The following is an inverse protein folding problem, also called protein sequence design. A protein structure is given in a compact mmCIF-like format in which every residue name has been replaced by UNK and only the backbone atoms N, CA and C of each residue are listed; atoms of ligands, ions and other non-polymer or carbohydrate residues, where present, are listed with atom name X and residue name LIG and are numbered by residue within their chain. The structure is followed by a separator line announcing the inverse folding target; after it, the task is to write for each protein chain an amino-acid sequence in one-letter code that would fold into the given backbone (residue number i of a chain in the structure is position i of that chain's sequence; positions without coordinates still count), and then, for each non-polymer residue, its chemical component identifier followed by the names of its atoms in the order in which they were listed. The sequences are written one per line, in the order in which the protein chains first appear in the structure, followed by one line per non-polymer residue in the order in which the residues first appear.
data_IF_458030479013
#
_entry.id   IF_458030479013
#
_cell.length_a   1.000
_cell.length_b   1.000
_cell.length_c   1.000
_cell.angle_alpha   90.00
_cell.angle_beta   90.00
_cell.angle_gamma   90.00
#
_symmetry.space_group_name_H-M   'P 1'
#
loop_
_entity.id
_entity.type
_entity.pdbx_description
1 polymer ?
#
# COMPACT_ATOMS: atom_id res chain seq x y z
N UNK A 1 -52.41 -69.10 -38.91
CA UNK A 1 -53.67 -68.69 -38.62
C UNK A 1 -53.04 -66.94 -38.70
N UNK A 2 -53.87 -66.55 -39.23
CA UNK A 2 -53.71 -65.04 -39.23
C UNK A 2 -52.70 -63.76 -38.48
N UNK A 3 -51.97 -63.28 -38.54
CA UNK A 3 -52.71 -61.52 -39.35
C UNK A 3 -51.79 -60.31 -39.67
N UNK A 4 -52.24 -59.72 -40.41
CA UNK A 4 -51.81 -58.59 -41.37
C UNK A 4 -51.20 -57.09 -40.28
N UNK A 5 -50.08 -56.75 -40.95
CA UNK A 5 -49.93 -54.74 -41.17
C UNK A 5 -49.95 -54.02 -39.66
N UNK A 6 -49.12 -53.43 -39.90
CA UNK A 6 -48.94 -51.85 -39.95
C UNK A 6 -47.67 -50.92 -39.60
N UNK A 7 -47.74 -50.40 -40.77
CA UNK A 7 -46.39 -49.27 -40.96
C UNK A 7 -46.40 -48.50 -39.93
N UNK A 8 -45.41 -47.79 -39.20
CA UNK A 8 -45.49 -46.36 -38.98
C UNK A 8 -43.88 -46.13 -39.21
N UNK A 9 -44.23 -44.68 -39.72
CA UNK A 9 -42.62 -43.92 -40.26
C UNK A 9 -42.17 -43.40 -38.79
N UNK A 10 -41.13 -43.45 -38.70
CA UNK A 10 -40.15 -42.46 -37.90
C UNK A 10 -39.55 -41.76 -38.40
N UNK A 11 -39.72 -40.03 -38.12
CA UNK A 11 -39.27 -38.88 -38.99
C UNK A 11 -38.17 -38.30 -38.60
N UNK A 12 -36.98 -37.43 -38.83
CA UNK A 12 -36.20 -37.09 -38.29
C UNK A 12 -35.82 -36.21 -37.46
N UNK A 13 -35.68 -36.06 -36.25
CA UNK A 13 -35.19 -34.53 -35.42
C UNK A 13 -33.87 -34.83 -35.43
N UNK A 14 -33.21 -33.17 -35.29
CA UNK A 14 -32.21 -32.78 -35.32
C UNK A 14 -32.01 -32.15 -34.34
N UNK A 15 -31.08 -32.52 -33.38
CA UNK A 15 -30.86 -31.84 -32.05
C UNK A 15 -29.40 -31.14 -32.02
N UNK A 16 -29.21 -30.08 -32.41
CA UNK A 16 -27.85 -29.49 -32.71
C UNK A 16 -27.89 -28.91 -31.53
N UNK A 17 -27.12 -29.31 -30.49
CA UNK A 17 -26.67 -29.08 -28.88
C UNK A 17 -25.80 -28.08 -28.66
N UNK A 18 -26.13 -26.52 -28.95
CA UNK A 18 -25.39 -25.69 -28.68
C UNK A 18 -24.72 -25.44 -26.77
N UNK A 19 -23.25 -26.36 -27.02
CA UNK A 19 -22.64 -26.06 -25.87
C UNK A 19 -22.08 -24.49 -25.51
N UNK A 20 -22.92 -23.43 -25.23
CA UNK A 20 -22.38 -22.11 -24.11
C UNK A 20 -21.86 -22.71 -23.17
N UNK A 21 -20.03 -22.34 -23.97
CA UNK A 21 -18.79 -21.76 -23.01
C UNK A 21 -19.39 -21.36 -21.96
N UNK A 22 -19.72 -20.92 -20.49
CA UNK A 22 -19.86 -19.93 -19.71
C UNK A 22 -18.38 -20.09 -19.27
N UNK A 23 -17.95 -18.85 -19.59
CA UNK A 23 -17.05 -18.39 -19.07
C UNK A 23 -16.94 -17.87 -17.62
N UNK A 24 -16.59 -18.57 -16.74
CA UNK A 24 -17.13 -18.48 -15.02
C UNK A 24 -15.56 -16.68 -14.83
N UNK A 25 -16.17 -16.05 -14.83
CA UNK A 25 -15.95 -14.53 -14.58
C UNK A 25 -15.23 -15.06 -13.20
N UNK A 26 -13.64 -14.88 -12.72
CA UNK A 26 -12.66 -15.08 -11.63
C UNK A 26 -13.46 -14.07 -10.46
N UNK A 27 -13.83 -14.87 -9.67
CA UNK A 27 -14.52 -13.66 -8.79
C UNK A 27 -13.66 -13.75 -7.33
N UNK A 28 -13.69 -12.25 -7.16
CA UNK A 28 -12.35 -11.52 -6.64
C UNK A 28 -13.15 -11.53 -5.31
N UNK A 29 -12.15 -11.85 -3.87
CA UNK A 29 -12.67 -11.41 -2.50
C UNK A 29 -11.66 -10.64 -2.05
N UNK A 30 -12.79 -9.52 -0.83
CA UNK A 30 -11.79 -8.20 -0.74
C UNK A 30 -10.30 -9.03 -0.37
N UNK A 31 -9.42 -7.78 -0.11
CA UNK A 31 -8.33 -8.13 0.37
C UNK A 31 -7.99 -7.94 1.42
N UNK A 32 -7.03 -8.05 2.19
CA UNK A 32 -6.71 -7.55 3.85
C UNK A 32 -7.45 -6.05 4.13
N UNK A 33 -7.68 -6.07 5.42
CA UNK A 33 -7.73 -4.86 6.04
C UNK A 33 -6.28 -4.11 6.16
N UNK A 34 -5.69 -2.90 6.14
CA UNK A 34 -4.24 -2.43 6.48
C UNK A 34 -4.49 -1.91 7.40
N UNK A 35 -3.28 -1.87 8.49
CA UNK A 35 -3.39 -0.62 9.58
C UNK A 35 -1.82 -0.16 9.08
N UNK A 36 -1.79 1.37 9.15
CA UNK A 36 -0.60 2.27 8.16
C UNK A 36 0.01 2.47 9.48
N UNK A 37 1.19 2.40 9.58
CA UNK A 37 2.36 2.85 10.02
C UNK A 37 2.33 3.86 11.10
N UNK A 38 2.10 4.55 11.54
CA UNK A 38 2.82 6.22 12.44
C UNK A 38 3.76 6.43 12.02
N UNK A 39 3.93 7.76 12.06
CA UNK A 39 5.00 8.46 11.67
C UNK A 39 5.73 9.14 12.50
N UNK A 40 7.08 9.23 12.82
CA UNK A 40 7.47 10.27 13.42
C UNK A 40 8.07 11.59 12.85
N UNK A 41 8.79 11.10 11.30
CA UNK A 41 9.07 12.21 10.36
C UNK A 41 8.16 12.71 9.73
N UNK A 42 8.27 13.66 9.13
CA UNK A 42 7.21 14.30 7.80
C UNK A 42 7.56 13.88 6.58
N UNK A 43 6.35 12.91 6.08
CA UNK A 43 7.13 12.11 4.69
C UNK A 43 6.92 13.22 3.79
N UNK A 44 7.86 13.18 2.31
CA UNK A 44 7.82 14.03 1.70
C UNK A 44 6.44 13.80 0.72
N UNK A 45 5.81 14.35 -0.09
CA UNK A 45 5.04 13.99 -0.94
C UNK A 45 6.10 14.23 -2.47
N UNK A 46 5.99 14.04 -3.51
CA UNK A 46 6.50 14.42 -4.64
C UNK A 46 5.12 14.60 -5.73
N UNK A 47 5.67 15.77 -6.70
CA UNK A 47 4.56 15.66 -7.21
C UNK A 47 5.30 15.70 -8.92
N UNK A 48 4.63 15.40 -10.25
CA UNK A 48 5.57 14.86 -11.24
C UNK A 48 4.23 14.86 -12.56
N UNK A 49 4.38 14.73 -13.63
CA UNK A 49 3.28 14.67 -14.87
C UNK A 49 1.67 15.25 -13.86
N UNK A 50 1.74 15.94 -13.33
CA UNK A 50 0.25 16.18 -12.34
C UNK A 50 -0.23 15.86 -11.77
N UNK A 51 0.37 15.02 -10.64
CA UNK A 51 -0.22 14.10 -9.75
C UNK A 51 1.10 14.37 -8.47
N UNK A 52 0.36 14.66 -7.05
CA UNK A 52 1.37 14.39 -6.23
C UNK A 52 0.66 12.84 -5.76
N UNK A 53 2.33 12.39 -5.21
CA UNK A 53 2.16 11.17 -4.84
C UNK A 53 2.80 10.55 -3.54
N UNK A 54 2.75 10.24 -2.17
CA UNK A 54 2.96 9.21 -1.77
C UNK A 54 3.15 8.06 -1.19
N UNK A 55 3.64 7.62 -0.69
CA UNK A 55 3.53 5.78 -0.34
C UNK A 55 4.12 5.72 1.50
N UNK A 56 2.56 4.98 1.92
CA UNK A 56 2.87 4.76 3.32
C UNK A 56 3.36 3.51 3.46
N UNK A 57 4.04 2.92 4.11
CA UNK A 57 3.82 2.04 5.36
C UNK A 57 3.00 1.18 5.74
N UNK A 58 2.31 0.11 5.34
CA UNK A 58 1.52 -0.97 5.91
C UNK A 58 1.84 -2.11 6.27
N UNK A 59 0.88 -2.32 7.12
CA UNK A 59 0.45 -4.07 7.54
C UNK A 59 -0.68 -4.68 7.61
N UNK A 60 -0.51 -5.90 7.47
CA UNK A 60 -1.94 -6.75 7.03
C UNK A 60 -2.52 -7.14 8.38
N UNK A 61 -3.87 -6.69 9.20
CA UNK A 61 -4.75 -7.09 10.41
C UNK A 61 -5.02 -8.34 9.93
N UNK A 62 -5.43 -9.17 8.79
CA UNK A 62 -6.22 -10.68 8.72
C UNK A 62 -5.07 -11.35 7.72
N UNK A 63 -4.23 -12.17 8.43
CA UNK A 63 -3.31 -12.92 7.66
C UNK A 63 -4.19 -13.88 6.89
N UNK A 64 -5.56 -14.53 7.05
CA UNK A 64 -5.95 -15.75 6.19
C UNK A 64 -7.09 -14.66 5.33
N UNK A 65 -6.88 -13.50 4.84
CA UNK A 65 -7.03 -12.77 3.83
C UNK A 65 -5.77 -12.97 2.38
N UNK A 66 -6.59 -12.60 1.27
CA UNK A 66 -5.56 -12.47 0.37
C UNK A 66 -5.12 -11.06 0.70
N UNK A 67 -3.45 -11.29 0.13
CA UNK A 67 -2.64 -9.55 0.00
C UNK A 67 -2.79 -8.92 -0.98
N UNK A 68 -3.60 -7.84 -1.08
CA UNK A 68 -3.77 -6.82 -1.88
C UNK A 68 -3.77 -6.85 -3.51
N UNK A 69 -3.87 -6.63 -4.25
CA UNK A 69 -3.15 -6.90 -5.66
C UNK A 69 -2.48 -5.40 -5.77
N UNK A 70 -1.67 -5.24 -6.76
CA UNK A 70 -1.25 -3.29 -6.86
C UNK A 70 -2.59 -2.98 -7.12
N UNK A 71 -2.89 -1.74 -6.86
CA UNK A 71 -3.94 -0.60 -7.72
C UNK A 71 -5.19 -1.31 -6.88
N UNK A 72 -5.01 -1.56 -5.97
CA UNK A 72 -6.76 -2.04 -5.35
C UNK A 72 -6.89 -1.00 -4.31
N UNK A 73 -7.60 -0.22 -4.39
CA UNK A 73 -8.50 0.48 -3.72
C UNK A 73 -8.88 0.56 -2.24
N UNK A 74 -8.55 1.52 -1.34
CA UNK A 74 -8.92 1.69 -0.31
C UNK A 74 -9.56 3.01 0.08
N UNK A 75 -10.32 2.92 1.70
CA UNK A 75 -10.75 4.22 2.10
C UNK A 75 -10.08 4.22 3.60
N UNK A 76 -10.04 5.44 4.46
CA UNK A 76 -9.62 5.23 5.81
C UNK A 76 -11.16 5.20 6.53
N UNK A 77 -10.82 4.00 7.41
CA UNK A 77 -11.60 3.97 8.65
C UNK A 77 -11.72 4.61 10.04
N UNK A 78 -12.89 5.27 10.45
CA UNK A 78 -13.06 6.32 11.37
C UNK A 78 -12.84 7.43 11.25
N UNK A 79 -12.60 8.22 12.33
CA UNK A 79 -12.38 9.60 12.30
C UNK A 79 -10.53 9.62 12.34
N UNK A 80 -9.93 9.28 12.57
CA UNK A 80 -8.53 9.25 12.20
C UNK A 80 -8.05 9.79 10.93
N UNK A 81 -7.47 10.73 10.30
CA UNK A 81 -6.91 11.39 8.74
C UNK A 81 -6.02 11.44 9.08
N UNK A 82 -5.19 11.55 7.57
CA UNK A 82 -3.72 11.83 7.45
C UNK A 82 -3.53 13.13 7.66
N UNK A 83 -2.15 13.65 8.14
CA UNK A 83 -2.18 15.10 8.12
C UNK A 83 -1.44 15.38 6.96
N UNK A 84 -1.98 15.99 6.19
CA UNK A 84 -1.01 16.37 4.84
C UNK A 84 -0.99 17.91 5.14
N UNK A 85 0.24 18.20 4.94
CA UNK A 85 0.25 19.80 4.84
C UNK A 85 1.14 20.60 3.73
N UNK A 86 1.11 21.98 3.02
CA UNK A 86 2.09 22.11 3.04
C UNK A 86 3.14 23.15 3.33
N UNK A 87 3.97 23.38 3.04
CA UNK A 87 5.05 24.80 3.85
C UNK A 87 5.20 25.23 2.33
N UNK A 88 5.00 27.35 2.82
CA UNK A 88 5.24 27.98 1.89
C UNK A 88 6.54 28.38 2.02
N UNK A 89 7.01 29.14 0.93
CA UNK A 89 8.58 29.03 0.58
C UNK A 89 9.04 30.33 2.46
N UNK A 90 7.98 31.01 2.72
CA UNK A 90 8.34 31.81 4.19
C UNK A 90 8.00 30.96 5.19
N UNK A 91 7.54 29.82 5.10
CA UNK A 91 7.74 28.38 6.32
C UNK A 91 6.24 28.55 7.18
N UNK A 92 5.06 29.65 6.09
CA UNK A 92 3.93 28.84 6.45
C UNK A 92 3.60 27.44 6.36
N UNK A 93 3.05 27.30 7.11
CA UNK A 93 2.27 25.63 7.38
C UNK A 93 0.77 26.02 6.43
N UNK A 94 0.07 25.37 6.01
CA UNK A 94 -1.28 25.20 5.65
C UNK A 94 -2.07 23.79 5.82
N UNK A 95 -3.12 23.96 5.65
CA UNK A 95 -3.76 22.31 5.91
C UNK A 95 -4.15 22.18 5.08
N UNK A 96 -4.19 21.12 4.19
CA UNK A 96 -4.65 20.18 3.29
C UNK A 96 -5.42 19.01 3.08
N UNK A 97 -5.61 19.22 4.33
CA UNK A 97 -7.08 18.18 4.74
C UNK A 97 -8.04 17.69 3.74
N UNK A 98 -8.44 18.98 3.56
CA UNK A 98 -9.73 19.25 2.35
C UNK A 98 -9.58 18.39 0.88
N UNK A 99 -8.26 18.00 0.99
CA UNK A 99 -7.75 17.59 -0.37
C UNK A 99 -8.22 15.79 -0.89
N UNK A 100 -9.38 15.58 -1.98
CA UNK A 100 -9.46 14.26 -2.23
C UNK A 100 -8.39 13.37 -2.44
N UNK A 101 -7.67 12.16 -1.93
CA UNK A 101 -6.81 11.39 -1.87
C UNK A 101 -7.64 9.66 -2.46
N UNK A 102 -6.96 9.52 -3.05
CA UNK A 102 -6.91 8.35 -4.12
C UNK A 102 -6.07 7.67 -3.04
N UNK A 103 -6.11 6.34 -2.75
CA UNK A 103 -5.78 5.49 -1.95
C UNK A 103 -5.29 3.68 -2.58
N UNK A 104 -4.31 3.75 -2.43
CA UNK A 104 -4.15 2.17 -3.40
C UNK A 104 -2.87 1.55 -2.87
N UNK A 105 -3.23 -0.22 -2.97
CA UNK A 105 -2.26 -0.69 -2.85
C UNK A 105 -1.34 -0.34 -3.63
N UNK A 106 -0.02 -0.41 -2.97
CA UNK A 106 1.14 0.03 -3.75
C UNK A 106 2.46 -1.66 -4.22
N UNK A 107 2.65 -1.96 -3.20
CA UNK A 107 3.24 -3.93 -3.06
C UNK A 107 2.45 -4.14 -1.61
N UNK A 108 1.58 -4.86 -2.54
CA UNK A 108 0.42 -6.05 -1.32
C UNK A 108 0.71 -5.30 -0.11
N UNK A 109 0.37 -6.18 0.87
CA UNK A 109 0.05 -5.39 2.41
C UNK A 109 0.74 -4.70 3.03
N UNK A 110 2.52 -4.22 2.38
CA UNK A 110 3.54 -3.71 3.09
C UNK A 110 3.50 -2.02 2.88
N UNK A 111 2.80 -1.59 1.67
CA UNK A 111 2.49 0.12 0.97
C UNK A 111 1.54 -0.06 0.54
N UNK A 112 0.86 1.71 0.47
CA UNK A 112 -0.16 1.94 0.32
C UNK A 112 0.63 3.11 -0.71
N UNK A 113 0.01 3.58 -2.24
CA UNK A 113 0.39 5.25 -2.59
C UNK A 113 -1.31 6.06 -2.30
N UNK A 114 -1.02 6.91 -1.55
CA UNK A 114 -1.82 7.85 -1.75
C UNK A 114 -1.75 9.03 -2.57
N UNK A 115 -2.70 9.56 -3.75
CA UNK A 115 -2.67 10.05 -4.56
C UNK A 115 -3.63 11.50 -4.67
N UNK A 116 -3.21 12.62 -5.32
CA UNK A 116 -3.53 13.80 -5.36
C UNK A 116 -3.54 14.91 -6.82
N UNK A 117 -4.38 15.58 -7.35
CA UNK A 117 -4.32 15.97 -8.04
C UNK A 117 -3.25 17.73 -8.49
N UNK A 118 -2.27 17.59 -9.10
CA UNK A 118 -1.18 18.62 -8.28
C UNK A 118 -1.63 19.85 -9.20
N UNK A 119 -2.83 20.09 -9.94
CA UNK A 119 -4.06 21.04 -10.32
C UNK A 119 -4.33 21.62 -8.55
N UNK A 120 -4.50 20.69 -8.23
CA UNK A 120 -5.03 21.30 -6.56
C UNK A 120 -4.26 21.65 -5.71
N UNK A 121 -3.22 22.17 -6.14
CA UNK A 121 -2.13 23.12 -5.27
C UNK A 121 -2.00 24.31 -6.05
N UNK A 122 -2.39 24.54 -7.28
CA UNK A 122 -1.74 25.64 -7.62
C UNK A 122 -2.67 27.02 -6.83
N UNK A 123 -3.52 26.98 -6.58
CA UNK A 123 -4.60 28.17 -5.74
C UNK A 123 -3.33 28.71 -4.54
N UNK A 124 -2.74 27.72 -3.84
CA UNK A 124 -1.68 28.08 -2.90
C UNK A 124 0.02 28.50 -3.37
N UNK A 125 0.31 28.64 -4.70
CA UNK A 125 1.16 29.00 -4.96
C UNK A 125 2.32 27.34 -4.59
N UNK A 126 4.10 27.72 -4.86
CA UNK A 126 4.95 26.75 -4.78
C UNK A 126 4.53 25.99 -2.99
N UNK A 127 4.79 25.11 -3.44
CA UNK A 127 4.26 24.65 -1.51
C UNK A 127 5.45 22.88 -1.82
N UNK A 128 5.89 22.84 -0.58
CA UNK A 128 6.87 21.74 -0.16
C UNK A 128 5.63 21.09 0.52
N UNK A 129 4.76 19.90 0.18
CA UNK A 129 4.04 19.10 0.85
C UNK A 129 4.66 17.69 1.14
N UNK A 130 4.48 17.84 2.43
CA UNK A 130 4.70 16.78 3.75
C UNK A 130 3.04 16.26 4.20
N UNK A 131 3.43 14.76 4.49
CA UNK A 131 2.33 13.97 5.27
C UNK A 131 2.69 13.02 6.66
N UNK A 132 1.77 13.60 7.32
CA UNK A 132 2.43 12.38 8.64
C UNK A 132 1.23 11.46 9.17
N UNK A 133 1.44 10.63 9.41
CA UNK A 133 0.36 9.08 9.84
C UNK A 133 0.47 8.90 11.16
N UNK A 134 -0.98 9.79 11.64
CA UNK A 134 -1.00 9.46 12.91
C UNK A 134 -1.16 8.05 13.47
N UNK A 135 -1.44 7.57 15.17
CA UNK A 135 -1.35 6.04 15.28
C UNK A 135 -3.04 5.54 15.03
N UNK A 136 -2.94 4.67 15.21
CA UNK A 136 -4.34 3.68 14.99
C UNK A 136 -4.97 4.04 13.52
N UNK A 137 -4.14 4.68 12.87
CA UNK A 137 -5.26 4.59 11.33
C UNK A 137 -5.58 3.30 10.48
N UNK A 138 -6.25 2.74 9.77
CA UNK A 138 -6.76 1.94 8.90
C UNK A 138 -7.15 1.77 7.91
N UNK A 139 -6.96 1.37 6.83
CA UNK A 139 -7.82 1.36 6.07
C UNK A 139 -8.42 -0.34 5.38
N UNK A 140 -9.36 0.23 4.94
CA UNK A 140 -10.30 -0.85 4.84
C UNK A 140 -10.26 -0.90 3.46
N UNK A 141 -10.91 -2.10 2.55
CA UNK A 141 -10.97 -1.68 0.84
C UNK A 141 -12.05 -1.67 0.54
N UNK A 142 -11.72 -0.80 -0.95
CA UNK A 142 -13.52 -0.39 -1.58
C UNK A 142 -14.18 -1.75 -1.89
N UNK A 143 -15.46 -1.75 -1.65
CA UNK A 143 -16.45 -3.13 -1.64
C UNK A 143 -16.42 -3.59 -3.46
N UNK A 144 -16.34 -4.91 -3.85
CA UNK A 144 -15.99 -5.59 -4.64
C UNK A 144 -17.14 -5.72 -5.57
N UNK A 145 -17.37 -5.80 -6.52
CA UNK A 145 -18.68 -6.00 -7.13
C UNK A 145 -18.96 -7.64 -7.46
N UNK A 146 -19.82 -8.30 -6.87
CA UNK A 146 -20.09 -10.07 -6.67
C UNK A 146 -18.90 -10.83 -5.76
N UNK A 147 -18.23 -9.67 -4.88
CA UNK A 147 -17.38 -10.45 -3.85
C UNK A 147 -18.09 -11.92 -3.42
N UNK A 148 -17.43 -12.88 -3.12
CA UNK A 148 -17.84 -14.51 -2.61
C UNK A 148 -17.63 -14.18 -1.03
N UNK A 149 -16.74 -12.87 0.05
CA UNK A 149 -16.16 -12.94 0.22
C UNK A 149 -16.37 -11.39 1.06
N UNK A 150 -17.33 -10.51 0.91
CA UNK A 150 -17.20 -9.03 1.47
C UNK A 150 -16.24 -8.94 2.76
N UNK A 151 -15.93 -8.07 3.01
CA UNK A 151 -15.73 -7.73 4.25
C UNK A 151 -17.19 -7.30 4.89
N UNK A 152 -17.28 -7.81 6.35
CA UNK A 152 -18.42 -7.89 7.15
C UNK A 152 -18.53 -6.86 7.81
N UNK A 153 -19.37 -5.80 8.36
CA UNK A 153 -19.01 -5.35 9.60
C UNK A 153 -18.30 -5.39 10.80
N UNK A 154 -18.22 -6.43 11.22
CA UNK A 154 -17.87 -7.39 12.48
C UNK A 154 -16.42 -7.20 11.89
N UNK A 155 -16.05 -8.03 10.59
CA UNK A 155 -14.78 -7.83 10.22
C UNK A 155 -13.88 -6.99 10.43
N UNK A 156 -14.39 -5.68 9.99
CA UNK A 156 -14.25 -4.52 10.00
C UNK A 156 -13.74 -3.81 11.48
N UNK A 157 -14.97 -3.94 12.27
CA UNK A 157 -14.61 -3.82 14.01
C UNK A 157 -14.08 -3.96 14.42
N UNK A 158 -13.50 -6.04 14.11
CA UNK A 158 -12.50 -6.30 15.12
C UNK A 158 -11.31 -5.95 13.87
N UNK A 159 -11.13 -5.51 13.18
CA UNK A 159 -9.52 -5.42 12.58
C UNK A 159 -9.12 -3.71 12.96
N UNK A 160 -9.93 -3.09 12.97
CA UNK A 160 -9.45 -1.22 13.04
C UNK A 160 -9.55 -1.25 14.49
N UNK A 161 -10.38 -2.30 15.42
CA UNK A 161 -10.40 -2.29 17.05
C UNK A 161 -9.39 -3.42 17.82
N UNK A 162 -9.67 -4.10 18.44
CA UNK A 162 -8.88 -5.12 19.00
C UNK A 162 -7.30 -5.42 18.64
N UNK A 163 -7.52 -5.52 16.90
CA UNK A 163 -6.23 -6.18 16.31
C UNK A 163 -5.42 -4.93 16.07
N UNK A 164 -5.96 -3.83 15.63
CA UNK A 164 -4.98 -2.61 15.72
C UNK A 164 -4.45 -2.13 16.69
N UNK A 165 -4.88 -2.63 17.73
CA UNK A 165 -3.99 -2.13 19.00
C UNK A 165 -3.09 -3.12 19.68
N UNK A 166 -3.15 -4.07 18.76
CA UNK A 166 -1.89 -5.06 18.90
C UNK A 166 -1.08 -4.75 18.07
N UNK A 167 -1.46 -4.05 16.67
CA UNK A 167 -0.57 -3.52 15.41
C UNK A 167 0.24 -2.54 15.73
N UNK A 168 -0.21 -1.99 17.29
CA UNK A 168 -0.13 -0.26 17.54
C UNK A 168 1.14 -0.72 18.09
N UNK A 169 1.32 -1.41 19.13
CA UNK A 169 2.56 -2.40 20.46
C UNK A 169 3.30 -2.62 19.87
N UNK A 170 3.04 -3.73 18.66
CA UNK A 170 4.37 -4.71 17.57
C UNK A 170 4.96 -4.03 16.79
N UNK A 171 4.32 -2.98 16.35
CA UNK A 171 5.13 -2.21 14.88
C UNK A 171 5.13 -1.10 14.86
N UNK A 172 4.13 0.21 15.44
CA UNK A 172 4.29 1.18 15.65
C UNK A 172 5.35 1.73 16.84
N UNK A 173 5.53 1.28 17.66
CA UNK A 173 6.48 1.27 19.07
C UNK A 173 7.64 0.17 18.51
N UNK A 174 7.84 -0.25 17.56
CA UNK A 174 9.28 -0.96 17.20
C UNK A 174 10.24 -0.09 16.74
N UNK A 175 11.07 0.98 17.41
CA UNK A 175 12.10 1.36 17.47
C UNK A 175 12.88 1.52 16.93
N UNK A 176 13.29 0.40 16.27
CA UNK A 176 14.45 -0.57 15.35
C UNK A 176 14.41 -1.03 13.78
N UNK A 177 13.00 -1.47 13.61
CA UNK A 177 12.92 -2.03 12.66
C UNK A 177 11.49 -0.81 11.22
N UNK A 178 10.12 -0.32 12.42
CA UNK A 178 10.06 0.45 12.08
C UNK A 178 10.56 1.83 11.72
N UNK A 179 11.55 2.15 12.62
CA UNK A 179 12.45 3.55 12.13
C UNK A 179 13.42 3.46 11.29
N UNK A 180 13.86 2.57 10.92
CA UNK A 180 15.00 1.92 9.70
C UNK A 180 13.49 1.82 8.28
N UNK A 181 12.56 0.93 8.47
CA UNK A 181 11.26 1.50 7.44
C UNK A 181 11.27 2.82 6.84
N UNK A 182 11.05 4.10 7.80
CA UNK A 182 10.81 4.89 7.41
C UNK A 182 11.71 5.98 7.09
N UNK A 183 12.74 5.63 7.88
CA UNK A 183 13.74 6.50 7.00
C UNK A 183 14.30 5.94 5.70
N UNK A 184 14.04 4.43 5.55
CA UNK A 184 13.98 3.69 4.05
C UNK A 184 12.93 4.38 3.13
N UNK A 185 11.83 4.68 3.60
CA UNK A 185 10.79 5.88 3.30
C UNK A 185 10.93 6.91 3.02
N UNK A 186 11.44 7.72 3.69
CA UNK A 186 12.02 8.79 3.40
C UNK A 186 12.77 9.00 1.93
N UNK A 187 13.84 8.09 1.65
CA UNK A 187 14.45 8.10 0.03
C UNK A 187 13.39 7.12 -1.14
N UNK A 188 12.66 6.46 -0.29
CA UNK A 188 11.51 6.15 -1.27
C UNK A 188 10.80 7.40 -1.81
N UNK A 189 9.99 8.20 -0.96
CA UNK A 189 9.42 9.00 -1.42
C UNK A 189 9.91 10.13 -2.05
N UNK A 190 11.16 10.39 -1.76
CA UNK A 190 12.05 11.31 -3.23
C UNK A 190 12.03 10.91 -4.49
N UNK A 191 12.65 9.49 -4.66
CA UNK A 191 12.44 8.83 -6.22
C UNK A 191 11.47 8.99 -6.91
N UNK A 192 11.46 9.25 -7.42
CA UNK A 192 10.18 9.08 -9.28
C UNK A 192 9.43 7.69 -9.04
N UNK A 193 8.03 7.87 -8.75
CA UNK A 193 7.31 6.93 -9.08
C UNK A 193 7.56 5.61 -10.07
N UNK A 194 7.41 6.58 -11.16
CA UNK A 194 7.70 5.52 -12.64
C UNK A 194 9.17 5.63 -12.99
N UNK A 195 9.80 4.60 -13.22
CA UNK A 195 10.96 4.87 -14.70
C UNK A 195 12.30 4.68 -13.29
N UNK A 196 13.54 5.08 -13.66
CA UNK A 196 14.78 5.40 -12.98
C UNK A 196 14.76 6.18 -12.85
N UNK A 197 15.30 6.97 -11.71
CA UNK A 197 16.00 7.99 -11.46
C UNK A 197 17.34 8.01 -11.71
N UNK A 198 17.25 9.36 -12.91
CA UNK A 198 18.59 10.09 -12.90
C UNK A 198 19.83 10.18 -12.02
N UNK A 199 20.94 10.03 -11.99
CA UNK A 199 22.51 9.94 -11.65
C UNK A 199 22.65 11.31 -10.53
N UNK A 200 21.53 12.49 -11.32
CA UNK A 200 21.44 13.43 -10.36
C UNK A 200 20.44 13.41 -9.15
N UNK A 201 19.23 12.88 -9.13
CA UNK A 201 17.96 12.64 -8.99
C UNK A 201 18.63 11.70 -7.52
N UNK A 202 19.56 10.34 -7.79
CA UNK A 202 20.23 9.49 -7.11
C UNK A 202 21.18 10.36 -6.09
N UNK A 203 21.59 10.96 -6.98
CA UNK A 203 22.51 11.57 -5.92
C UNK A 203 21.61 12.85 -4.91
N UNK A 204 20.98 13.68 -5.62
CA UNK A 204 19.56 14.49 -4.12
C UNK A 204 19.08 13.79 -3.55
N UNK A 205 18.56 12.53 -3.76
CA UNK A 205 17.49 11.70 -2.75
C UNK A 205 18.68 11.32 -1.65
N UNK A 206 19.88 10.66 -1.86
CA UNK A 206 21.38 10.35 -1.13
C UNK A 206 21.29 11.44 -0.01
N UNK A 207 21.86 12.52 -0.85
CA UNK A 207 22.14 13.66 0.11
C UNK A 207 20.72 14.55 0.99
N UNK A 208 19.70 14.27 0.76
CA UNK A 208 18.66 14.61 1.56
C UNK A 208 18.65 13.38 2.85
N UNK A 209 18.65 12.34 2.42
CA UNK A 209 18.61 11.32 3.11
C UNK A 209 19.62 11.15 4.09
N UNK A 210 21.14 11.27 4.06
CA UNK A 210 21.70 11.70 4.80
C UNK A 210 21.68 12.92 6.16
N UNK A 211 20.95 13.51 5.75
CA UNK A 211 20.51 14.96 6.08
C UNK A 211 19.50 14.53 7.26
N UNK A 212 18.20 13.69 6.89
CA UNK A 212 17.40 13.23 7.39
C UNK A 212 17.83 12.46 8.61
N UNK A 213 18.83 11.06 8.38
CA UNK A 213 19.13 10.42 9.23
C UNK A 213 19.86 11.02 10.38
N UNK A 214 20.55 12.13 10.07
CA UNK A 214 21.42 12.36 11.18
C UNK A 214 20.34 13.48 12.00
N UNK A 215 19.65 14.19 11.48
CA UNK A 215 18.37 15.14 12.16
C UNK A 215 17.27 13.86 12.51
N UNK A 216 17.19 12.67 12.43
CA UNK A 216 15.72 12.08 12.95
C UNK A 216 15.46 11.77 14.38
N UNK A 217 16.71 11.93 15.36
CA UNK A 217 16.45 11.51 16.44
C UNK A 217 16.37 9.83 16.42
N UNK A 218 16.48 8.56 15.47
CA UNK A 218 16.24 7.67 15.79
C UNK A 218 17.49 6.79 16.10
N UNK A 219 17.15 5.49 16.70
CA UNK A 219 18.44 5.06 17.56
C UNK A 219 19.30 4.56 16.51
N UNK A 220 20.76 4.50 16.98
CA UNK A 220 21.43 4.04 16.22
C UNK A 220 21.67 2.71 15.31
N UNK A 221 20.66 1.31 15.64
CA UNK A 221 20.50 0.13 15.33
C UNK A 221 19.35 0.58 14.00
N UNK A 222 18.71 1.33 13.92
CA UNK A 222 17.88 1.82 13.30
C UNK A 222 18.50 2.33 12.05
N UNK A 223 18.93 3.82 12.14
CA UNK A 223 19.87 4.47 11.45
C UNK A 223 21.33 3.17 10.85
N UNK A 224 21.50 2.74 11.21
CA UNK A 224 23.10 1.71 10.77
C UNK A 224 22.03 0.72 9.79
N UNK A 225 21.05 -0.06 10.23
CA UNK A 225 20.14 -1.15 9.57
C UNK A 225 19.80 0.32 7.75
N UNK A 226 19.21 1.09 8.12
CA UNK A 226 18.34 2.09 7.13
C UNK A 226 19.60 2.33 6.37
N UNK A 227 21.08 3.07 6.81
CA UNK A 227 21.71 3.24 5.87
C UNK A 227 22.76 1.72 5.39
N UNK A 228 22.91 1.13 5.59
CA UNK A 228 23.15 -0.73 4.96
C UNK A 228 22.50 -0.87 3.78
N UNK A 229 20.70 -0.41 4.22
CA UNK A 229 20.24 -0.97 2.88
C UNK A 229 20.36 0.35 2.07
N UNK A 230 20.39 1.94 2.13
CA UNK A 230 20.63 2.61 1.08
C UNK A 230 21.69 2.65 0.64
N UNK A 231 22.49 2.44 1.15
CA UNK A 231 24.15 2.40 0.62
C UNK A 231 24.47 1.33 -0.49
N UNK A 232 24.02 -0.39 -0.26
CA UNK A 232 23.71 -1.00 -1.33
C UNK A 232 22.86 -0.77 -2.14
N UNK A 233 21.69 0.05 -2.20
CA UNK A 233 20.64 -0.24 -2.73
C UNK A 233 21.18 1.15 -3.33
N UNK A 234 21.69 2.34 -3.52
CA UNK A 234 22.10 2.95 -4.03
C UNK A 234 23.84 2.33 -4.88
N UNK A 235 24.70 1.83 -4.75
CA UNK A 235 25.50 1.03 -5.76
C UNK A 235 25.35 0.38 -6.34
N UNK A 236 24.32 -0.59 -5.94
CA UNK A 236 23.87 -1.92 -6.73
C UNK A 236 22.84 -1.79 -8.00
N UNK A 237 22.28 -0.37 -7.85
CA UNK A 237 21.18 -0.18 -8.92
C UNK A 237 21.53 1.39 -9.87
N UNK A 238 22.97 1.51 -9.84
CA UNK A 238 23.51 2.57 -11.06
C UNK A 238 23.45 1.81 -12.25
N UNK A 239 23.56 0.71 -12.50
CA UNK A 239 23.05 0.11 -13.63
C UNK A 239 22.29 -1.24 -13.88
N UNK A 240 21.81 -2.02 -14.38
CA UNK A 240 20.89 -2.99 -14.31
C UNK A 240 19.48 -2.58 -14.56
N UNK A 241 18.47 -3.84 -14.35
CA UNK A 241 17.27 -3.80 -14.54
C UNK A 241 16.47 -3.18 -13.24
N UNK A 242 17.20 -3.43 -11.87
CA UNK A 242 16.52 -3.09 -10.63
C UNK A 242 16.86 -1.21 -10.66
N UNK A 243 15.73 -0.67 -10.17
CA UNK A 243 15.59 0.78 -10.22
C UNK A 243 16.24 1.00 -8.72
N UNK A 244 16.83 2.15 -8.05
CA UNK A 244 16.97 2.68 -6.74
C UNK A 244 15.38 2.66 -5.69
N UNK A 245 14.62 2.76 -6.47
CA UNK A 245 13.29 2.86 -5.50
C UNK A 245 12.88 1.33 -5.42
N UNK A 246 12.87 0.71 -6.40
CA UNK A 246 12.61 -0.74 -6.26
C UNK A 246 13.21 -1.77 -5.51
N UNK A 247 14.95 -1.01 -5.32
CA UNK A 247 15.64 -2.19 -4.31
C UNK A 247 15.08 -1.44 -2.90
N UNK A 248 14.89 -0.42 -2.65
CA UNK A 248 14.57 0.11 -1.25
C UNK A 248 13.57 -0.51 -0.76
N UNK A 249 12.06 -0.13 -2.00
CA UNK A 249 10.86 -0.82 -1.96
C UNK A 249 11.09 -2.23 -1.37
N UNK A 250 11.86 -3.40 -1.94
CA UNK A 250 11.68 -4.79 -1.44
C UNK A 250 12.64 -4.94 -0.30
N UNK A 251 13.68 -3.84 0.06
CA UNK A 251 14.47 -3.81 1.74
C UNK A 251 13.14 -3.75 2.83
N UNK A 252 12.21 -2.23 2.45
CA UNK A 252 11.53 -2.14 3.03
C UNK A 252 10.76 -2.89 3.75
N UNK A 253 9.56 -3.61 2.45
CA UNK A 253 8.76 -4.67 2.36
C UNK A 253 9.42 -5.66 3.17
N UNK A 254 10.96 -5.97 3.21
CA UNK A 254 11.73 -7.26 4.08
C UNK A 254 11.41 -7.04 5.64
N UNK A 255 11.36 -5.64 6.18
CA UNK A 255 11.93 -5.32 7.75
C UNK A 255 10.45 -5.09 8.04
N UNK A 256 9.29 -4.96 6.95
CA UNK A 256 7.95 -4.30 7.63
C UNK A 256 7.24 -6.03 7.77
N UNK A 257 8.06 -6.77 6.79
CA UNK A 257 6.98 -8.29 6.77
C UNK A 257 7.69 -9.36 7.86
N UNK A 258 8.88 -8.64 8.21
CA UNK A 258 9.13 -9.40 9.55
C UNK A 258 8.08 -9.04 11.04
N UNK A 259 8.16 -7.36 10.91
CA UNK A 259 6.99 -6.89 11.81
C UNK A 259 5.75 -8.01 11.94
N UNK A 260 5.25 -7.78 10.66
CA UNK A 260 3.94 -8.67 10.55
C UNK A 260 3.99 -9.54 11.26
N UNK A 261 5.12 -10.89 10.45
CA UNK A 261 4.89 -11.45 11.23
C UNK A 261 4.92 -12.12 12.37
N UNK A 262 5.59 -11.00 12.81
CA UNK A 262 5.87 -10.86 14.83
C UNK A 262 4.12 -10.35 14.93
N UNK A 263 3.28 -9.62 14.58
CA UNK A 263 2.15 -9.39 14.89
C UNK A 263 1.22 -10.53 14.80
N UNK A 264 1.26 -11.20 13.58
CA UNK A 264 0.24 -12.75 13.59
C UNK A 264 0.64 -13.79 14.22
N UNK A 265 1.54 -14.13 14.53
CA UNK A 265 2.50 -15.34 15.67
C UNK A 265 1.70 -14.44 17.12
N UNK A 266 1.69 -13.26 17.09
CA UNK A 266 0.90 -12.86 18.60
C UNK A 266 -0.43 -12.87 18.72
N UNK A 267 -1.12 -12.70 17.45
CA UNK A 267 -2.64 -13.17 17.58
C UNK A 267 -3.19 -15.31 17.82
N UNK A 268 -1.94 -15.79 17.20
CA UNK A 268 -2.33 -17.36 16.98
C UNK A 268 -1.81 -17.71 18.75
N UNK A 269 -0.97 -17.18 19.38
CA UNK A 269 -0.22 -17.63 20.73
C UNK A 269 -1.82 -17.13 22.04
N UNK A 270 -2.64 -16.52 21.41
CA UNK A 270 -3.70 -16.32 22.12
C UNK A 270 -5.30 -17.32 21.73
N UNK A 271 -5.33 -17.86 21.11
CA UNK A 271 -6.44 -18.82 20.34
C UNK A 271 -5.93 -20.24 20.87
#
# INVERSE_FOLDING_TARGET
MASLNKRLRFSLFTAASLAGAVAALPVLAAPQILAVASTDLKIPVTCAAGECTVELTTICLQEHRASPNIGAGYYVHGDTHFDLKGQTTTGQEISLAHLPLEITAARGHNAVRLAFREAQLHKYGPLEVSLSVPENLSLVPLPIANDVRPQTEEDILIATGPLRKVATRLVDLDEEKRHAAELINQAINRLPWRGRASDEERAAVRAAYDGITRNSGFGNGAMNNANDVVNKCYDRTMAGSLSFRGCLGSWHDHLIGKLNTKYWNSLDAGS
#
